data_IF_588298950933
#
_entry.id   IF_588298950933
#
_cell.length_a   1.000
_cell.length_b   1.000
_cell.length_c   1.000
_cell.angle_alpha   90.00
_cell.angle_beta   90.00
_cell.angle_gamma   90.00
#
_symmetry.space_group_name_H-M   'P 1'
#
loop_
_entity.id
_entity.type
_entity.pdbx_description
1 polymer ?
#
# COMPACT_ATOMS: atom_id res chain seq x y z
N UNK A 1 18.18 9.27 -17.77
CA UNK A 1 18.90 9.30 -16.95
C UNK A 1 20.19 10.63 -15.79
N UNK A 2 19.54 10.75 -14.35
CA UNK A 2 20.68 11.78 -14.22
C UNK A 2 21.62 11.02 -13.85
N UNK A 3 22.90 11.09 -14.40
CA UNK A 3 23.96 10.42 -13.65
C UNK A 3 24.13 9.89 -12.15
N UNK A 4 24.02 10.89 -11.87
CA UNK A 4 23.38 10.51 -10.06
C UNK A 4 22.85 10.02 -9.22
N UNK A 5 21.63 9.43 -9.87
CA UNK A 5 20.53 7.81 -9.54
C UNK A 5 21.36 7.02 -9.76
N UNK A 6 22.27 6.56 -10.40
CA UNK A 6 22.69 5.20 -10.64
C UNK A 6 23.72 5.44 -9.06
N UNK A 7 24.78 6.14 -8.58
CA UNK A 7 25.10 6.75 -7.64
C UNK A 7 24.20 6.75 -6.39
N UNK A 8 23.25 7.21 -6.08
CA UNK A 8 22.38 7.02 -5.52
C UNK A 8 21.51 5.38 -4.87
N UNK A 9 21.14 5.09 -5.72
CA UNK A 9 20.76 3.47 -6.11
C UNK A 9 22.22 2.36 -5.75
N UNK A 10 22.93 3.15 -5.54
CA UNK A 10 24.47 2.47 -5.30
C UNK A 10 24.21 1.19 -6.15
N UNK A 11 23.57 1.03 -7.32
CA UNK A 11 23.78 -0.17 -8.47
C UNK A 11 25.17 -0.57 -8.51
N UNK A 12 24.50 -2.06 -8.51
CA UNK A 12 26.20 -2.99 -8.45
C UNK A 12 26.29 -4.33 -9.25
N UNK A 13 26.75 -5.05 -9.21
CA UNK A 13 26.63 -6.74 -9.75
C UNK A 13 26.68 -7.69 -8.25
N UNK A 14 25.84 -8.27 -8.31
CA UNK A 14 26.10 -9.54 -7.22
C UNK A 14 27.33 -9.95 -7.52
N UNK A 15 28.03 -10.28 -5.99
CA UNK A 15 29.22 -11.23 -5.84
C UNK A 15 29.85 -12.21 -6.88
N UNK A 16 28.44 -12.65 -7.34
CA UNK A 16 28.71 -13.37 -8.61
C UNK A 16 28.68 -13.26 -10.24
N UNK A 17 28.28 -11.67 -10.15
CA UNK A 17 28.33 -11.19 -11.25
C UNK A 17 26.86 -11.43 -12.20
N UNK A 18 26.16 -11.97 -11.43
CA UNK A 18 24.74 -12.67 -11.99
C UNK A 18 23.68 -11.83 -12.00
N UNK A 19 23.41 -11.05 -11.58
CA UNK A 19 22.23 -9.92 -11.18
C UNK A 19 22.60 -8.39 -10.46
N UNK A 20 21.69 -7.58 -10.85
CA UNK A 20 22.03 -5.90 -10.16
C UNK A 20 21.56 -6.80 -8.93
N UNK A 21 22.44 -5.30 -8.35
CA UNK A 21 22.34 -5.09 -6.43
C UNK A 21 21.99 -3.70 -6.47
N UNK A 22 20.81 -3.34 -5.98
CA UNK A 22 20.82 -2.16 -5.51
C UNK A 22 20.88 -2.32 -3.74
N UNK A 23 21.89 -1.52 -3.40
CA UNK A 23 22.63 -1.62 -1.54
C UNK A 23 21.86 -0.48 -1.24
N UNK A 24 21.10 -1.09 -0.10
CA UNK A 24 20.76 0.39 0.61
C UNK A 24 21.66 1.54 1.33
N UNK A 25 21.23 2.53 1.17
CA UNK A 25 21.85 4.17 2.19
C UNK A 25 22.34 3.64 2.96
N UNK A 26 22.10 2.28 3.89
CA UNK A 26 22.86 1.87 5.02
C UNK A 26 24.29 1.16 4.47
N UNK A 27 24.36 0.84 3.37
CA UNK A 27 25.53 0.03 2.90
C UNK A 27 26.07 -0.87 4.07
N UNK A 28 25.61 -1.76 5.09
CA UNK A 28 26.15 -2.65 6.22
C UNK A 28 24.93 -3.11 7.07
N UNK A 29 24.99 -4.29 7.66
CA UNK A 29 24.04 -4.79 8.91
C UNK A 29 23.53 -3.98 9.78
N UNK A 30 24.04 -2.62 9.61
CA UNK A 30 23.91 -1.73 11.28
C UNK A 30 22.22 -0.90 11.06
N UNK A 31 21.34 -2.27 11.72
CA UNK A 31 19.94 -1.85 11.81
C UNK A 31 19.94 -0.24 12.54
N UNK A 32 19.73 0.85 11.41
CA UNK A 32 19.05 2.13 11.73
C UNK A 32 17.61 2.64 12.34
N UNK A 33 17.51 2.76 13.22
CA UNK A 33 16.25 2.84 14.08
C UNK A 33 15.29 4.23 13.15
N UNK A 34 14.32 3.30 12.82
CA UNK A 34 13.11 3.66 12.18
C UNK A 34 13.69 3.71 10.40
N UNK A 35 13.74 3.02 10.04
CA UNK A 35 14.22 2.73 8.77
C UNK A 35 13.40 1.95 8.00
N UNK A 36 12.94 1.91 6.31
CA UNK A 36 11.70 1.88 6.35
C UNK A 36 11.79 1.01 5.06
N UNK A 37 10.76 0.47 4.34
CA UNK A 37 10.24 -0.15 3.20
C UNK A 37 9.43 0.20 2.66
N UNK A 38 8.48 0.28 1.21
CA UNK A 38 8.04 0.03 0.52
C UNK A 38 7.64 -0.35 -0.30
N UNK A 39 6.66 -1.35 -0.09
CA UNK A 39 5.94 -2.61 -1.74
C UNK A 39 4.75 -2.07 -2.01
N UNK A 40 5.03 -2.20 -3.52
CA UNK A 40 3.52 -1.76 -4.06
C UNK A 40 3.25 -3.30 -4.89
N UNK A 41 2.06 -3.34 -5.37
CA UNK A 41 1.53 -4.33 -6.04
C UNK A 41 0.79 -3.49 -7.44
N UNK A 42 0.93 -4.31 -8.51
CA UNK A 42 0.44 -3.38 -9.73
C UNK A 42 -0.23 -4.84 -10.99
N UNK A 43 -1.02 -4.65 -11.13
CA UNK A 43 -1.70 -5.44 -12.09
C UNK A 43 -0.77 -5.63 -13.96
N UNK A 44 -0.63 -6.58 -13.92
CA UNK A 44 -0.33 -6.79 -15.91
C UNK A 44 -1.17 -7.06 -16.42
N UNK A 45 -1.62 -6.17 -17.50
CA UNK A 45 -2.24 -5.86 -18.59
C UNK A 45 -1.66 -5.70 -19.96
N UNK A 46 -2.79 -6.21 -20.96
CA UNK A 46 -2.29 -6.14 -22.27
C UNK A 46 -1.94 -4.90 -22.83
N UNK A 47 -0.59 -4.79 -23.16
CA UNK A 47 -0.23 -3.03 -23.60
C UNK A 47 -1.14 -2.34 -24.32
N UNK A 48 -2.26 -2.94 -25.76
CA UNK A 48 -2.88 -2.50 -26.20
C UNK A 48 -4.26 -2.22 -25.59
N UNK A 49 -4.87 -3.35 -25.42
CA UNK A 49 -6.00 -3.45 -24.45
C UNK A 49 -6.49 -2.71 -23.39
N UNK A 50 -4.83 -2.76 -22.39
CA UNK A 50 -5.32 -2.77 -21.12
C UNK A 50 -6.22 -3.75 -20.29
N UNK A 51 -6.34 -5.31 -21.12
CA UNK A 51 -7.20 -5.97 -20.03
C UNK A 51 -6.22 -6.74 -19.24
N UNK A 52 -6.63 -7.30 -18.42
CA UNK A 52 -5.81 -7.57 -16.98
C UNK A 52 -5.58 -9.20 -17.62
N UNK A 53 -3.66 -9.43 -17.86
CA UNK A 53 -3.56 -11.00 -18.29
C UNK A 53 -3.96 -12.12 -17.29
N UNK A 54 -4.46 -12.90 -17.89
CA UNK A 54 -5.32 -14.18 -17.55
C UNK A 54 -4.21 -15.47 -17.45
N UNK A 55 -2.99 -15.02 -18.28
CA UNK A 55 -1.65 -15.68 -18.14
C UNK A 55 -0.62 -14.90 -18.67
N UNK A 56 0.50 -15.34 -17.62
CA UNK A 56 2.30 -14.25 -17.35
C UNK A 56 3.20 -15.23 -17.69
N UNK A 57 4.23 -15.41 -18.31
CA UNK A 57 5.15 -16.04 -18.48
C UNK A 57 6.28 -16.15 -17.39
N UNK A 58 6.44 -17.63 -16.93
CA UNK A 58 8.06 -16.83 -16.03
C UNK A 58 9.19 -16.04 -16.45
N UNK A 59 9.19 -16.77 -18.03
CA UNK A 59 10.56 -15.39 -17.97
C UNK A 59 10.41 -14.19 -17.88
N UNK A 60 9.10 -13.83 -17.37
CA UNK A 60 8.98 -12.06 -17.74
C UNK A 60 9.34 -11.90 -15.81
N UNK A 61 9.21 -13.00 -14.80
CA UNK A 61 9.26 -12.49 -13.78
C UNK A 61 10.53 -13.17 -13.22
N UNK A 62 11.66 -13.64 -14.00
CA UNK A 62 13.07 -13.98 -13.89
C UNK A 62 13.47 -13.19 -14.70
N UNK A 63 12.91 -12.57 -15.34
CA UNK A 63 13.59 -11.01 -16.09
C UNK A 63 13.66 -9.85 -15.44
N UNK A 64 12.13 -9.45 -14.93
CA UNK A 64 12.01 -8.33 -13.69
C UNK A 64 13.06 -8.80 -12.45
N UNK A 65 13.16 -9.77 -11.63
CA UNK A 65 13.40 -10.20 -10.81
C UNK A 65 15.09 -9.59 -10.94
N UNK A 66 15.70 -10.44 -12.19
CA UNK A 66 16.65 -9.85 -12.66
C UNK A 66 17.41 -8.92 -12.28
N UNK A 67 16.22 -7.60 -13.11
CA UNK A 67 16.52 -6.98 -13.78
C UNK A 67 16.77 -5.72 -12.28
N UNK A 68 15.68 -5.28 -11.56
CA UNK A 68 15.46 -4.77 -10.31
C UNK A 68 16.25 -5.55 -8.77
N UNK A 69 17.07 -6.52 -9.49
CA UNK A 69 18.19 -7.21 -8.51
C UNK A 69 17.52 -7.78 -7.18
N UNK A 70 16.81 -8.66 -7.44
CA UNK A 70 16.00 -9.23 -6.90
C UNK A 70 14.56 -8.96 -6.13
N UNK A 71 14.17 -7.69 -6.20
CA UNK A 71 13.29 -6.76 -5.94
C UNK A 71 11.57 -7.01 -6.55
N UNK A 72 11.89 -7.27 -7.61
CA UNK A 72 9.89 -7.75 -7.87
C UNK A 72 9.86 -9.22 -8.35
N UNK A 73 8.73 -9.92 -7.44
CA UNK A 73 8.47 -10.98 -7.33
C UNK A 73 7.16 -11.33 -8.24
N UNK A 74 6.33 -12.66 -8.26
CA UNK A 74 5.24 -13.20 -8.90
C UNK A 74 4.35 -13.50 -7.54
N UNK A 75 2.74 -12.50 -7.93
CA UNK A 75 1.90 -12.42 -6.53
C UNK A 75 0.88 -14.36 -7.03
N UNK A 76 0.27 -14.29 -5.98
CA UNK A 76 -0.70 -15.20 -5.45
C UNK A 76 -1.71 -15.52 -6.90
N UNK A 77 -1.86 -14.43 -7.55
CA UNK A 77 -2.86 -14.28 -8.99
C UNK A 77 -1.86 -14.21 -10.12
N UNK A 78 -2.27 -14.60 -11.36
CA UNK A 78 -1.51 -14.86 -12.81
C UNK A 78 -0.96 -12.93 -12.73
N UNK A 79 -1.98 -11.69 -12.74
CA UNK A 79 -2.08 -11.02 -13.08
C UNK A 79 -1.23 -9.46 -12.17
N UNK A 80 -0.67 -10.10 -11.33
CA UNK A 80 -0.13 -9.29 -10.12
C UNK A 80 1.36 -9.65 -10.12
N UNK A 81 2.29 -8.24 -10.02
CA UNK A 81 3.77 -8.09 -10.11
C UNK A 81 3.56 -7.35 -8.64
N UNK A 82 4.30 -8.05 -7.48
CA UNK A 82 4.91 -7.09 -6.67
C UNK A 82 6.26 -6.72 -6.79
N UNK A 83 6.93 -4.92 -6.43
CA UNK A 83 7.92 -5.09 -5.69
C UNK A 83 8.11 -4.03 -4.92
N UNK A 84 9.34 -4.44 -3.83
CA UNK A 84 9.57 -3.86 -2.81
C UNK A 84 11.20 -3.24 -2.95
N UNK A 85 11.09 -2.28 -2.23
CA UNK A 85 12.10 -1.08 -2.19
C UNK A 85 13.07 -1.83 -0.85
N UNK A 86 14.21 -1.75 -1.00
CA UNK A 86 15.85 -1.69 0.18
C UNK A 86 15.18 -1.23 0.77
N UNK A 87 15.48 -1.17 2.12
CA UNK A 87 15.66 -0.45 3.84
C UNK A 87 16.33 0.94 3.58
N UNK A 88 15.26 1.97 3.54
CA UNK A 88 16.00 3.53 3.31
C UNK A 88 15.51 3.94 4.94
N UNK A 89 16.56 5.13 4.91
CA UNK A 89 16.96 6.07 5.91
C UNK A 89 16.49 7.29 5.35
N UNK A 90 16.67 7.45 4.07
CA UNK A 90 16.54 9.04 3.51
C UNK A 90 15.04 8.60 2.38
N UNK A 91 14.27 9.87 2.33
CA UNK A 91 12.89 9.28 1.78
C UNK A 91 13.50 9.89 0.30
N UNK A 92 14.73 10.92 0.19
CA UNK A 92 14.63 11.23 -1.44
C UNK A 92 15.33 9.76 -1.93
N UNK A 93 15.96 8.69 -1.41
CA UNK A 93 16.58 7.47 -1.86
C UNK A 93 15.16 6.42 -2.58
N UNK A 94 14.60 6.50 -1.17
CA UNK A 94 13.55 5.70 -1.36
C UNK A 94 12.54 6.05 -2.53
N UNK A 95 11.96 7.06 -2.89
CA UNK A 95 11.43 7.88 -3.40
C UNK A 95 12.22 7.33 -5.15
N UNK A 96 12.86 7.87 -5.22
CA UNK A 96 13.80 7.79 -6.58
C UNK A 96 14.11 5.77 -7.08
N UNK A 97 14.42 4.93 -5.89
CA UNK A 97 14.13 3.63 -6.41
C UNK A 97 12.98 3.15 -6.40
N UNK A 98 11.93 3.69 -6.14
CA UNK A 98 10.70 3.25 -6.11
C UNK A 98 9.79 3.66 -7.88
N UNK A 99 10.55 4.80 -8.23
CA UNK A 99 10.61 5.26 -9.96
C UNK A 99 11.12 4.55 -10.18
N UNK A 100 12.37 4.18 -10.21
CA UNK A 100 12.81 3.15 -10.55
C UNK A 100 12.89 1.90 -11.05
N UNK A 101 11.94 0.92 -9.67
CA UNK A 101 11.33 -0.25 -9.71
C UNK A 101 10.23 -0.36 -11.00
N UNK A 102 9.30 0.83 -10.56
CA UNK A 102 7.99 0.81 -11.27
C UNK A 102 8.36 1.20 -13.08
N UNK A 103 9.37 2.02 -13.06
CA UNK A 103 9.91 2.05 -14.80
C UNK A 103 10.63 0.81 -15.46
N UNK A 104 11.10 -0.17 -14.37
CA UNK A 104 12.00 -1.20 -14.97
C UNK A 104 11.23 -2.39 -14.93
N UNK A 105 10.14 -2.67 -14.40
CA UNK A 105 8.76 -3.11 -14.04
C UNK A 105 8.15 -3.60 -15.80
N UNK A 106 7.97 -1.91 -15.56
CA UNK A 106 7.52 -1.70 -16.91
C UNK A 106 7.75 -2.29 -18.09
N UNK A 107 9.10 -1.70 -18.19
CA UNK A 107 9.95 -1.83 -19.54
C UNK A 107 10.22 -3.28 -19.51
N UNK A 108 10.38 -4.28 -18.60
CA UNK A 108 10.59 -5.99 -18.89
C UNK A 108 8.93 -5.84 -19.48
N UNK A 109 7.80 -5.33 -18.84
CA UNK A 109 6.55 -6.60 -19.18
C UNK A 109 6.01 -5.94 -20.61
N UNK A 110 6.44 -4.65 -20.88
CA UNK A 110 6.36 -4.41 -22.83
C UNK A 110 7.95 -5.43 -23.53
N UNK A 111 8.44 -5.86 -22.99
CA UNK A 111 8.70 -6.90 -23.71
C UNK A 111 8.14 -8.21 -24.14
N UNK A 112 6.83 -8.21 -23.34
CA UNK A 112 6.28 -9.46 -23.23
C UNK A 112 4.54 -9.23 -23.89
N UNK A 113 4.49 -7.98 -24.43
CA UNK A 113 3.36 -7.42 -25.08
C UNK A 113 2.73 -6.43 -23.62
N UNK A 114 3.27 -6.43 -22.78
CA UNK A 114 2.37 -6.40 -21.12
C UNK A 114 2.72 -4.56 -20.93
N UNK A 115 1.91 -4.20 -20.00
CA UNK A 115 2.77 -3.51 -19.26
C UNK A 115 1.89 -3.38 -17.36
N UNK A 116 2.24 -2.12 -17.05
CA UNK A 116 1.59 -2.41 -15.31
C UNK A 116 0.60 -1.42 -15.08
N UNK A 117 -0.14 -1.35 -14.22
CA UNK A 117 -1.36 -0.37 -13.79
C UNK A 117 -1.06 -0.41 -12.16
N UNK A 118 -0.83 0.83 -11.69
CA UNK A 118 -0.99 0.88 -10.33
C UNK A 118 -2.26 1.69 -9.87
N UNK A 119 -3.01 0.61 -9.59
CA UNK A 119 -4.71 0.75 -9.19
C UNK A 119 -4.80 -0.66 -7.90
N UNK A 120 -5.84 -0.22 -6.86
CA UNK A 120 -5.79 -1.15 -6.26
C UNK A 120 -7.00 -2.05 -6.81
N UNK A 121 -7.64 -2.03 -7.87
CA UNK A 121 -8.74 -2.49 -8.52
C UNK A 121 -8.33 -1.92 -9.86
N UNK A 122 -8.58 -2.97 -10.64
CA UNK A 122 -8.98 -3.14 -12.46
C UNK A 122 -9.74 -2.50 -12.65
N UNK A 123 -10.18 -1.65 -12.84
CA UNK A 123 -11.61 -1.23 -13.69
C UNK A 123 -12.16 -1.96 -14.77
N UNK A 124 -11.86 -2.79 -15.36
CA UNK A 124 -12.92 -3.37 -16.21
C UNK A 124 -12.42 -4.97 -15.99
N UNK A 125 -11.68 -5.32 -14.97
CA UNK A 125 -11.04 -7.20 -15.05
C UNK A 125 -12.28 -7.95 -14.11
N UNK A 126 -12.77 -8.85 -14.76
CA UNK A 126 -13.86 -9.38 -14.40
C UNK A 126 -13.07 -10.99 -13.61
N UNK A 127 -13.15 -11.16 -12.17
CA UNK A 127 -12.55 -11.93 -11.44
C UNK A 127 -12.34 -13.04 -11.49
N UNK A 128 -13.65 -13.71 -12.64
CA UNK A 128 -14.11 -15.12 -12.47
C UNK A 128 -13.22 -15.52 -13.59
N UNK A 129 -12.40 -14.82 -14.73
CA UNK A 129 -11.85 -15.21 -15.70
C UNK A 129 -10.00 -15.31 -14.79
N UNK A 130 -9.81 -14.48 -13.75
CA UNK A 130 -8.31 -14.44 -13.14
C UNK A 130 -8.35 -16.28 -12.73
N UNK A 131 -6.80 -16.48 -12.99
CA UNK A 131 -6.18 -17.67 -12.79
C UNK A 131 -5.43 -17.22 -11.81
N UNK A 132 -4.76 -18.59 -10.68
CA UNK A 132 -4.22 -18.57 -9.70
C UNK A 132 -2.53 -18.97 -10.47
N UNK A 133 -1.79 -18.25 -9.85
CA UNK A 133 -0.23 -18.92 -10.04
C UNK A 133 0.14 -20.66 -9.50
N UNK A 134 0.49 -21.10 -11.21
CA UNK A 134 0.98 -22.34 -10.52
C UNK A 134 2.05 -22.95 -9.66
N UNK A 135 2.10 -22.31 -8.14
CA UNK A 135 3.02 -23.19 -7.22
C UNK A 135 2.44 -23.42 -6.25
N UNK A 136 3.00 -24.36 -5.55
CA UNK A 136 2.45 -25.53 -4.72
C UNK A 136 1.58 -24.65 -3.47
N UNK A 137 2.49 -23.82 -2.95
CA UNK A 137 1.86 -22.59 -1.64
C UNK A 137 0.61 -22.14 -2.41
N UNK A 138 0.39 -21.34 -3.50
CA UNK A 138 -0.69 -20.63 -4.00
C UNK A 138 -2.30 -21.66 -3.77
N UNK A 139 -1.65 -22.76 -4.63
CA UNK A 139 -2.93 -24.04 -4.63
C UNK A 139 -3.14 -24.11 -3.55
N UNK A 140 -2.16 -24.71 -2.12
CA UNK A 140 -2.89 -24.83 -1.34
C UNK A 140 -3.54 -23.43 -0.59
N UNK A 141 -3.86 -22.37 -0.47
CA UNK A 141 -4.39 -21.08 -0.19
C UNK A 141 -5.58 -20.62 -0.95
N UNK A 142 -5.48 -21.55 -2.41
CA UNK A 142 -6.88 -21.02 -3.06
C UNK A 142 -8.21 -22.21 -2.64
N UNK A 143 -7.28 -23.37 -2.25
CA UNK A 143 -8.26 -24.96 -1.83
C UNK A 143 -9.05 -24.11 -0.56
N UNK A 144 -7.76 -23.61 0.29
CA UNK A 144 -8.56 -23.04 1.55
C UNK A 144 -9.59 -21.79 0.95
N UNK A 145 -9.23 -20.78 0.58
CA UNK A 145 -10.16 -19.77 0.41
C UNK A 145 -10.97 -19.83 -0.45
N UNK A 146 -10.92 -20.79 -1.24
CA UNK A 146 -12.31 -21.03 -2.52
C UNK A 146 -12.59 -19.81 -3.63
N UNK A 147 -13.75 -19.38 -3.83
CA UNK A 147 -14.05 -18.35 -3.99
C UNK A 147 -13.65 -16.86 -3.77
N UNK A 148 -13.55 -16.70 -2.33
CA UNK A 148 -12.92 -15.30 -1.29
C UNK A 148 -11.39 -15.03 -1.79
N UNK A 149 -10.81 -16.21 -1.95
CA UNK A 149 -9.05 -16.41 -2.63
C UNK A 149 -9.68 -16.18 -4.12
N UNK A 150 -10.22 -16.43 -5.21
CA UNK A 150 -10.09 -16.17 -6.54
C UNK A 150 -10.83 -14.65 -6.92
N UNK A 151 -11.19 -13.93 -6.03
CA UNK A 151 -11.91 -12.72 -5.58
C UNK A 151 -10.91 -11.64 -5.49
N UNK A 152 -9.82 -12.20 -4.41
CA UNK A 152 -9.02 -11.51 -4.42
C UNK A 152 -7.65 -10.57 -5.37
N UNK A 153 -8.54 -10.17 -6.22
CA UNK A 153 -7.73 -9.46 -7.27
C UNK A 153 -7.41 -7.52 -7.13
N UNK A 154 -6.89 -7.81 -6.08
CA UNK A 154 -6.40 -6.44 -5.38
C UNK A 154 -4.85 -6.22 -5.14
N UNK A 155 -4.74 -5.39 -5.65
CA UNK A 155 -3.14 -4.30 -5.15
C UNK A 155 -3.22 -3.73 -3.95
N UNK A 156 -2.25 -3.64 -3.58
CA UNK A 156 -2.21 -2.68 -1.85
C UNK A 156 -0.38 -2.08 -2.21
N UNK A 157 -0.43 -1.31 -1.21
CA UNK A 157 1.11 -0.96 -1.15
C UNK A 157 1.58 -1.34 0.17
N UNK A 158 1.97 -1.63 0.54
CA UNK A 158 2.84 -2.21 2.54
C UNK A 158 3.68 -0.53 3.02
N UNK A 159 3.78 -0.27 3.82
CA UNK A 159 5.25 0.22 4.27
C UNK A 159 5.54 -0.26 6.30
N UNK A 160 6.62 -0.76 5.61
CA UNK A 160 7.50 -1.16 6.72
C UNK A 160 8.38 -0.08 7.39
N UNK A 161 8.24 0.01 8.85
CA UNK A 161 8.87 0.98 9.85
C UNK A 161 9.45 0.03 10.44
N UNK A 162 10.89 -0.13 10.72
CA UNK A 162 11.60 -0.87 11.94
C UNK A 162 11.76 0.01 13.04
N UNK A 163 11.21 -0.54 14.42
CA UNK A 163 11.24 0.54 15.86
C UNK A 163 12.31 -0.25 16.75
N UNK A 164 12.87 0.31 17.06
CA UNK A 164 14.13 0.67 18.02
C UNK A 164 14.14 -1.00 19.18
N UNK A 165 12.83 -0.81 19.31
CA UNK A 165 12.52 -2.25 20.04
C UNK A 165 10.87 -2.62 19.86
N UNK A 166 11.56 -4.13 19.11
CA UNK A 166 10.22 -4.91 18.40
C UNK A 166 9.38 -5.27 19.43
N UNK A 167 9.40 -5.33 20.49
CA UNK A 167 8.71 -5.88 21.55
C UNK A 167 7.28 -4.34 21.57
N UNK A 168 7.68 -3.79 21.61
CA UNK A 168 6.88 -2.33 21.42
C UNK A 168 6.21 -2.04 20.35
N UNK A 169 6.30 -3.05 19.07
CA UNK A 169 5.43 -2.68 18.05
C UNK A 169 3.94 -3.08 18.80
N UNK A 170 3.64 -3.66 19.38
CA UNK A 170 2.53 -4.35 19.95
C UNK A 170 1.19 -2.66 20.53
N UNK A 171 2.05 -1.84 20.85
CA UNK A 171 1.73 -0.75 22.09
C UNK A 171 1.70 0.05 20.68
N UNK A 172 2.66 0.41 19.81
CA UNK A 172 2.82 1.32 18.46
C UNK A 172 1.29 0.52 17.74
N UNK A 173 1.28 -0.51 16.91
CA UNK A 173 0.23 -1.17 16.56
C UNK A 173 -1.41 -0.46 17.27
N UNK A 174 -1.29 -1.04 18.45
CA UNK A 174 -2.62 -0.39 19.60
C UNK A 174 -3.11 1.24 18.89
N UNK A 175 -2.00 2.21 19.08
CA UNK A 175 -1.72 3.52 19.48
C UNK A 175 -1.79 3.45 18.07
N UNK A 176 -2.21 3.02 16.91
CA UNK A 176 -1.65 3.26 15.56
C UNK A 176 -3.40 3.35 14.73
N UNK A 177 -4.22 2.53 15.58
CA UNK A 177 -5.49 1.60 15.19
C UNK A 177 -6.46 2.79 14.73
N UNK A 178 -6.61 4.46 15.62
CA UNK A 178 -7.46 5.24 15.08
C UNK A 178 -7.31 6.28 14.09
N UNK A 179 -5.83 5.87 13.85
CA UNK A 179 -5.13 6.84 12.30
C UNK A 179 -5.39 5.97 11.09
N UNK A 180 -5.55 4.63 10.87
CA UNK A 180 -5.71 3.32 9.87
C UNK A 180 -6.19 4.36 8.97
N UNK A 181 -7.58 4.46 9.37
CA UNK A 181 -8.29 5.60 8.12
C UNK A 181 -7.94 6.57 7.92
N UNK A 182 -7.11 7.21 8.17
CA UNK A 182 -6.59 8.40 7.39
C UNK A 182 -5.72 8.02 5.49
N UNK A 183 -5.18 6.97 6.42
CA UNK A 183 -3.90 6.38 5.33
C UNK A 183 -4.85 5.56 4.06
N UNK A 184 -6.50 4.84 4.85
CA UNK A 184 -7.26 4.85 3.66
C UNK A 184 -8.08 5.77 2.50
N UNK A 185 -8.14 6.98 3.38
CA UNK A 185 -8.36 7.90 3.03
C UNK A 185 -7.88 8.83 2.07
N UNK A 186 -6.48 8.75 1.71
CA UNK A 186 -5.15 8.99 1.11
C UNK A 186 -5.06 8.30 0.25
N UNK A 187 -4.80 6.85 0.16
CA UNK A 187 -4.06 6.19 -0.90
C UNK A 187 -5.55 5.70 -1.64
N UNK A 188 -6.61 5.74 -1.47
CA UNK A 188 -7.91 5.51 -2.23
C UNK A 188 -7.78 5.05 -3.88
N UNK A 189 -7.34 4.12 -4.28
CA UNK A 189 -7.12 3.90 -6.10
C UNK A 189 -8.26 2.78 -6.29
N UNK A 190 -9.76 2.35 -5.82
CA UNK A 190 -10.11 0.93 -6.19
C UNK A 190 -11.83 1.67 -6.22
N UNK A 191 -12.07 2.36 -6.96
CA UNK A 191 -13.48 3.00 -7.30
C UNK A 191 -14.20 1.66 -7.66
N UNK A 192 -13.81 1.16 -8.36
CA UNK A 192 -14.53 -0.02 -9.24
C UNK A 192 -14.25 -1.03 -9.32
N UNK A 193 -14.96 -2.26 -9.37
CA UNK A 193 -15.31 -3.77 -9.30
C UNK A 193 -16.29 -4.60 -10.03
N UNK A 194 -15.29 -5.25 -10.92
CA UNK A 194 -16.16 -6.16 -12.06
C UNK A 194 -16.87 -5.32 -13.09
N UNK A 195 -16.17 -4.45 -13.36
CA UNK A 195 -16.71 -3.49 -14.86
C UNK A 195 -17.58 -2.41 -14.48
N UNK A 196 -17.93 -2.46 -13.01
CA UNK A 196 -19.20 -1.74 -12.90
C UNK A 196 -18.36 -0.28 -11.43
N UNK A 197 -18.35 1.16 -11.20
CA UNK A 197 -18.61 2.12 -10.17
C UNK A 197 -19.34 0.91 -8.98
N UNK A 198 -18.65 1.52 -8.26
CA UNK A 198 -18.66 0.46 -6.87
C UNK A 198 -19.66 1.77 -5.93
N UNK A 199 -19.79 2.72 -6.23
CA UNK A 199 -19.35 3.85 -5.29
C UNK A 199 -19.23 4.22 -3.87
N UNK A 200 -17.62 3.28 -3.95
CA UNK A 200 -16.97 3.51 -2.79
C UNK A 200 -15.65 4.34 -3.45
N UNK A 201 -14.88 4.69 -3.07
CA UNK A 201 -13.73 5.38 -2.85
C UNK A 201 -12.54 4.16 -2.91
N UNK A 202 -12.27 3.12 -1.73
CA UNK A 202 -11.26 2.42 -1.47
C UNK A 202 -12.27 0.88 -1.46
N UNK A 203 -12.59 0.48 -2.54
CA UNK A 203 -13.20 -0.84 -2.50
C UNK A 203 -12.30 -2.10 -2.42
N UNK A 204 -11.15 -2.16 -2.85
CA UNK A 204 -9.98 -3.02 -2.35
C UNK A 204 -10.29 -3.87 -0.69
N UNK A 205 -10.21 -2.92 0.51
CA UNK A 205 -10.56 -3.26 1.58
C UNK A 205 -11.67 -4.18 2.32
N UNK A 206 -13.08 -3.74 1.24
CA UNK A 206 -13.94 -4.12 1.17
C UNK A 206 -14.21 -5.75 0.51
N UNK A 207 -13.78 -6.00 -0.12
CA UNK A 207 -13.49 -6.98 -0.95
C UNK A 207 -12.24 -8.16 -0.15
N UNK A 208 -11.45 -7.15 0.46
CA UNK A 208 -10.36 -7.85 1.18
C UNK A 208 -10.78 -8.73 2.71
N UNK A 209 -11.78 -7.80 3.51
CA UNK A 209 -12.70 -7.76 4.27
C UNK A 209 -13.39 -9.66 4.20
N UNK A 210 -13.50 -10.45 3.17
CA UNK A 210 -14.05 -11.47 2.88
C UNK A 210 -12.77 -12.26 3.79
N UNK A 211 -11.81 -12.00 3.75
CA UNK A 211 -10.98 -13.42 3.71
C UNK A 211 -11.23 -13.31 5.16
N UNK A 212 -10.89 -14.91 5.95
CA UNK A 212 -10.62 -14.67 7.31
C UNK A 212 -9.07 -13.85 8.01
N UNK A 213 -9.51 -13.06 8.94
CA UNK A 213 -7.89 -12.94 9.83
C UNK A 213 -7.52 -11.20 9.09
N UNK A 214 -8.86 -10.56 8.42
CA UNK A 214 -8.54 -8.82 8.11
C UNK A 214 -8.98 -8.20 8.87
N UNK A 215 -9.02 -6.84 8.51
CA UNK A 215 -9.73 -6.10 8.78
C UNK A 215 -8.95 -5.21 10.09
N UNK A 216 -9.41 -4.35 11.12
CA UNK A 216 -8.14 -4.05 11.90
C UNK A 216 -7.55 -4.55 13.00
N UNK A 217 -6.35 -4.41 13.40
CA UNK A 217 -5.86 -5.50 14.67
C UNK A 217 -6.43 -5.36 15.19
N UNK A 218 -6.45 -6.16 16.24
CA UNK A 218 -7.05 -6.76 17.80
C UNK A 218 -6.15 -5.51 18.83
N UNK A 219 -6.86 -5.47 20.13
CA UNK A 219 -6.36 -4.85 20.70
C UNK A 219 -5.38 -5.43 21.59
N UNK A 220 -4.45 -6.29 21.69
CA UNK A 220 -2.85 -7.18 21.68
C UNK A 220 -2.42 -5.88 22.55
N UNK A 221 -1.90 -5.78 23.78
CA UNK A 221 -1.06 -4.92 24.54
C UNK A 221 0.40 -5.20 24.41
N UNK A 222 0.57 -7.10 24.09
CA UNK A 222 2.03 -7.65 24.27
C UNK A 222 2.21 -8.22 23.69
N UNK A 223 3.45 -8.70 23.31
CA UNK A 223 4.17 -9.77 21.79
C UNK A 223 3.50 -11.29 22.76
N UNK A 224 3.46 -11.25 24.14
CA UNK A 224 2.86 -12.81 24.67
C UNK A 224 1.13 -12.49 24.47
N UNK A 225 -0.03 -11.70 23.88
CA UNK A 225 -0.95 -12.51 24.31
C UNK A 225 -1.25 -11.98 22.47
N UNK A 226 -0.38 -12.16 21.36
CA UNK A 226 -0.20 -12.02 19.93
C UNK A 226 0.88 -13.64 20.14
N UNK A 227 1.31 -13.90 20.70
CA UNK A 227 2.18 -15.53 20.48
C UNK A 227 0.99 -16.16 21.05
N UNK A 228 0.19 -16.30 21.72
CA UNK A 228 -1.18 -17.16 22.57
C UNK A 228 -2.06 -16.63 21.67
N UNK A 229 -2.04 -16.37 20.65
CA UNK A 229 -3.09 -16.13 19.30
C UNK A 229 -2.83 -17.34 18.33
N UNK A 230 -1.58 -16.59 17.80
CA UNK A 230 -1.27 -17.19 16.81
C UNK A 230 -0.46 -18.81 17.26
N UNK A 231 -0.25 -19.37 18.38
CA UNK A 231 -0.16 -20.74 18.83
C UNK A 231 -1.58 -21.66 18.73
N UNK A 232 -2.63 -20.41 19.52
CA UNK A 232 -4.07 -21.23 19.06
C UNK A 232 -4.24 -21.75 17.94
N UNK A 233 -4.22 -20.58 17.24
CA UNK A 233 -4.28 -21.11 15.76
C UNK A 233 -3.67 -21.84 14.79
N UNK A 234 -2.06 -21.74 15.07
CA UNK A 234 -1.40 -22.44 14.16
C UNK A 234 -1.25 -23.96 14.67
N UNK A 235 -1.42 -24.26 16.05
CA UNK A 235 -1.88 -25.78 17.30
C UNK A 235 -3.30 -26.30 16.57
N UNK A 236 -4.21 -25.69 16.01
CA UNK A 236 -5.17 -26.23 15.42
C UNK A 236 -5.18 -26.05 13.88
N UNK A 237 -3.94 -26.02 13.37
CA UNK A 237 -3.80 -26.41 12.06
C UNK A 237 -5.25 -25.74 10.99
N UNK A 238 -5.46 -24.32 11.83
CA UNK A 238 -6.07 -23.52 11.04
C UNK A 238 -5.58 -22.83 10.04
N UNK A 239 -4.05 -22.39 10.67
CA UNK A 239 -2.68 -21.97 9.37
C UNK A 239 -1.60 -22.00 9.83
N UNK A 240 -0.71 -22.46 8.86
CA UNK A 240 0.61 -22.84 8.95
C UNK A 240 1.31 -21.74 10.00
N UNK A 241 1.43 -20.58 10.00
CA UNK A 241 2.32 -19.14 10.30
C UNK A 241 1.54 -18.14 11.01
N UNK A 242 1.67 -17.10 11.19
CA UNK A 242 1.50 -15.87 11.26
C UNK A 242 1.12 -15.02 10.17
N UNK A 243 2.34 -15.61 8.56
CA UNK A 243 2.18 -14.56 7.19
C UNK A 243 0.34 -15.06 6.83
N UNK A 244 -0.37 -15.85 7.40
CA UNK A 244 -1.87 -15.87 7.44
C UNK A 244 -2.84 -14.38 8.11
N UNK A 245 -2.18 -14.38 8.93
CA UNK A 245 -2.98 -12.79 9.55
C UNK A 245 -2.86 -11.68 8.75
N UNK A 246 -3.96 -11.37 8.37
CA UNK A 246 -3.92 -10.19 7.18
C UNK A 246 -4.72 -9.02 7.53
N UNK A 247 -4.18 -8.75 8.43
CA UNK A 247 -4.68 -7.28 9.09
C UNK A 247 -4.63 -6.21 8.25
N UNK A 248 -5.09 -4.90 8.46
CA UNK A 248 -4.65 -3.38 7.88
C UNK A 248 -3.19 -3.15 8.52
N UNK A 249 -2.98 -3.58 9.50
CA UNK A 249 -1.34 -3.22 9.95
C UNK A 249 -1.17 -4.28 10.65
N UNK A 250 0.15 -5.15 10.61
CA UNK A 250 0.86 -6.20 11.87
C UNK A 250 2.02 -6.30 12.05
N UNK A 251 2.75 -7.08 13.29
CA UNK A 251 3.96 -7.17 13.35
C UNK A 251 4.74 -7.47 12.32
N UNK A 252 5.79 -7.70 11.33
CA UNK A 252 6.22 -8.25 10.45
C UNK A 252 7.03 -9.63 11.11
N UNK A 253 6.25 -10.60 10.73
CA UNK A 253 7.16 -12.06 10.62
C UNK A 253 8.83 -12.35 10.84
N UNK A 254 9.15 -11.65 9.62
CA UNK A 254 10.54 -12.02 9.40
C UNK A 254 11.46 -10.66 9.49
N UNK A 255 11.08 -9.41 9.85
CA UNK A 255 11.67 -8.07 9.85
C UNK A 255 11.19 -7.49 11.16
N UNK A 256 11.84 -6.79 11.79
CA UNK A 256 11.71 -6.04 13.04
C UNK A 256 10.53 -4.75 13.03
N UNK A 257 9.99 -4.93 12.05
CA UNK A 257 9.20 -4.01 11.38
C UNK A 257 7.71 -3.95 12.11
N UNK A 258 7.14 -2.66 11.75
CA UNK A 258 6.11 -2.98 11.76
C UNK A 258 5.21 -2.38 10.42
N UNK A 259 4.38 -3.27 10.09
CA UNK A 259 3.88 -3.18 8.67
C UNK A 259 2.20 -2.79 8.43
N UNK A 260 2.46 -1.12 7.99
CA UNK A 260 1.26 -0.99 7.71
C UNK A 260 0.60 -1.81 6.11
N UNK A 261 -0.49 -1.85 5.96
CA UNK A 261 -1.15 -2.70 5.09
C UNK A 261 -2.45 -2.33 3.96
N UNK A 262 -2.91 -1.15 5.12
CA UNK A 262 -4.36 -0.58 4.89
C UNK A 262 -4.33 0.00 3.34
N UNK A 263 -3.36 0.50 3.00
CA UNK A 263 -3.04 1.68 1.91
C UNK A 263 -3.37 0.75 0.24
N UNK A 264 -4.20 1.56 -0.36
CA UNK A 264 -4.28 1.48 -1.67
C UNK A 264 -2.56 1.53 -2.27
N UNK A 265 -2.46 1.01 -3.62
CA UNK A 265 -1.49 1.44 -4.57
C UNK A 265 -1.63 2.87 -4.79
N UNK A 266 -0.44 3.69 -4.64
CA UNK A 266 -1.11 4.98 -5.46
C UNK A 266 -0.63 5.04 -7.00
N UNK A 267 -1.55 5.78 -7.68
CA UNK A 267 -0.71 6.21 -9.06
C UNK A 267 0.56 6.85 -9.18
N UNK A 268 0.39 7.98 -8.42
CA UNK A 268 1.80 8.70 -7.95
C UNK A 268 3.08 8.08 -7.51
N UNK A 269 4.05 7.82 -7.99
CA UNK A 269 4.79 7.75 -6.80
C UNK A 269 5.25 8.66 -5.51
N UNK A 270 5.07 9.90 -5.99
CA UNK A 270 5.01 11.03 -4.36
C UNK A 270 3.80 10.93 -3.94
N UNK A 271 2.45 10.46 -4.22
CA UNK A 271 1.46 9.72 -2.73
C UNK A 271 1.86 9.03 -1.90
N UNK A 272 2.45 7.96 -2.84
CA UNK A 272 3.07 6.60 -2.30
C UNK A 272 4.26 6.82 -1.33
N UNK A 273 5.09 7.74 -1.45
CA UNK A 273 6.44 8.25 -0.64
C UNK A 273 5.60 9.24 0.58
N UNK A 274 4.88 10.40 0.15
CA UNK A 274 4.33 10.93 1.19
C UNK A 274 3.23 10.30 2.42
N UNK A 275 2.60 8.94 1.94
CA UNK A 275 1.58 8.18 3.13
C UNK A 275 2.62 7.52 3.83
N UNK A 276 3.76 7.03 3.10
CA UNK A 276 4.93 5.87 3.92
C UNK A 276 5.73 7.12 4.79
N UNK A 277 5.91 8.46 4.54
CA UNK A 277 6.48 9.17 5.23
C UNK A 277 5.46 9.85 6.57
N UNK A 278 3.99 10.02 6.26
CA UNK A 278 3.51 10.29 7.44
C UNK A 278 3.46 8.93 8.31
N UNK A 279 3.17 7.78 7.68
CA UNK A 279 3.54 6.31 8.59
C UNK A 279 4.50 6.53 9.60
N UNK A 280 5.50 6.84 8.97
CA UNK A 280 7.19 6.37 9.53
C UNK A 280 7.26 7.67 10.82
N UNK A 281 6.80 8.70 10.34
CA UNK A 281 6.57 10.36 11.59
C UNK A 281 5.47 9.48 12.42
N UNK A 282 4.80 9.12 12.20
CA UNK A 282 3.85 8.83 13.52
C UNK A 282 4.07 7.81 13.73
N UNK A 283 4.79 6.86 13.66
CA UNK A 283 5.06 5.18 14.35
C UNK A 283 6.41 5.60 15.24
N UNK A 284 7.18 7.17 14.74
CA UNK A 284 8.20 7.39 15.80
C UNK A 284 7.24 8.23 16.81
N UNK A 285 6.64 9.01 16.73
CA UNK A 285 5.84 9.34 17.35
C UNK A 285 5.15 8.57 18.67
N UNK A 286 4.13 7.52 18.05
CA UNK A 286 3.64 7.10 18.86
C UNK A 286 5.06 5.83 19.47
N UNK A 287 6.06 5.41 19.50
CA UNK A 287 6.57 4.78 19.81
C UNK A 287 7.72 5.72 20.99
N UNK A 288 7.46 7.32 20.38
CA UNK A 288 8.08 8.31 22.30
C UNK A 288 7.21 8.29 22.85
N UNK A 289 5.62 8.37 22.80
CA UNK A 289 4.66 8.45 23.24
C UNK A 289 3.68 7.26 23.92
N UNK A 290 4.34 6.16 24.35
CA UNK A 290 3.49 4.63 24.87
C UNK A 290 2.18 4.62 25.61
N UNK A 291 2.18 5.58 26.62
CA UNK A 291 0.63 6.07 27.40
C UNK A 291 -0.39 6.77 25.79
N UNK A 292 -0.12 6.89 24.83
CA UNK A 292 -1.10 6.91 24.12
C UNK A 292 -1.96 5.26 23.83
N UNK A 293 -1.21 4.77 24.35
CA UNK A 293 -1.51 3.28 23.59
C UNK A 293 -2.72 2.93 24.50
N UNK A 294 -2.63 3.42 26.03
CA UNK A 294 -3.47 3.16 26.92
C UNK A 294 -4.73 3.99 26.61
N UNK A 295 -4.73 4.73 25.76
CA UNK A 295 -6.04 5.43 25.48
C UNK A 295 -6.72 5.21 24.33
N UNK A 296 -6.34 3.80 23.70
CA UNK A 296 -7.00 2.85 22.64
C UNK A 296 -7.64 1.40 23.21
N UNK A 297 -8.99 1.83 23.73
CA UNK A 297 -10.06 0.58 24.28
C UNK A 297 -10.85 -0.17 23.17
N UNK A 298 -11.88 -0.31 23.68
CA UNK A 298 -13.47 -1.02 22.82
C UNK A 298 -13.89 -0.17 21.89
N UNK A 299 -14.02 1.14 22.64
CA UNK A 299 -14.86 2.74 21.76
C UNK A 299 -13.75 3.36 20.64
N UNK A 300 -12.73 3.34 20.73
CA UNK A 300 -11.68 4.12 19.95
C UNK A 300 -11.68 3.08 18.74
N UNK A 301 -11.41 1.46 19.19
CA UNK A 301 -11.27 0.79 18.11
C UNK A 301 -12.45 0.88 17.39
N UNK A 302 -13.67 0.84 17.66
CA UNK A 302 -14.88 0.55 17.29
C UNK A 302 -15.60 1.78 16.21
N UNK A 303 -14.94 2.83 17.02
CA UNK A 303 -15.12 4.44 15.84
C UNK A 303 -14.21 3.82 14.69
N UNK A 304 -12.84 3.44 15.07
CA UNK A 304 -12.06 3.27 14.07
C UNK A 304 -12.54 2.31 12.89
N UNK A 305 -12.96 1.62 13.38
CA UNK A 305 -14.07 0.50 12.46
C UNK A 305 -15.12 1.14 11.63
N UNK A 306 -16.18 2.24 11.98
CA UNK A 306 -16.86 2.90 11.22
C UNK A 306 -15.81 3.82 10.41
N UNK A 307 -14.93 4.82 11.23
CA UNK A 307 -13.90 5.67 10.14
C UNK A 307 -13.37 4.58 8.78
N UNK A 308 -12.73 3.75 9.20
CA UNK A 308 -12.47 2.58 8.06
C UNK A 308 -13.45 2.92 6.92
N UNK A 309 -14.91 2.26 7.15
CA UNK A 309 -15.90 2.03 6.29
C UNK A 309 -16.06 3.50 5.80
N UNK A 310 -16.07 4.46 6.14
CA UNK A 310 -16.37 6.04 5.60
C UNK A 310 -15.07 6.43 5.18
N UNK A 311 -13.72 6.32 5.22
CA UNK A 311 -12.70 6.86 4.14
C UNK A 311 -12.57 5.23 2.92
N UNK A 312 -12.89 4.15 3.15
CA UNK A 312 -13.39 3.73 2.12
C UNK A 312 -14.22 4.08 1.37
N UNK A 313 -15.71 4.30 1.71
CA UNK A 313 -16.73 5.13 1.23
C UNK A 313 -16.45 6.32 0.05
N UNK A 314 -15.94 7.19 0.87
CA UNK A 314 -15.72 8.50 0.60
C UNK A 314 -14.53 9.21 0.56
N UNK A 315 -13.62 8.49 0.72
CA UNK A 315 -12.11 9.00 0.66
C UNK A 315 -11.80 10.07 0.98
N UNK A 316 -11.00 11.17 0.53
CA UNK A 316 -10.55 12.31 0.96
C UNK A 316 -11.85 13.45 1.54
N UNK A 317 -13.01 13.13 1.10
CA UNK A 317 -14.50 13.99 1.19
C UNK A 317 -15.35 13.20 2.66
N UNK A 318 -14.61 12.32 3.70
CA UNK A 318 -14.93 11.30 4.47
C UNK A 318 -14.95 12.87 5.45
N UNK A 319 -15.96 13.07 6.17
CA UNK A 319 -16.28 12.95 7.71
C UNK A 319 -16.60 11.67 8.51
N UNK A 320 -14.61 11.92 9.40
CA UNK A 320 -14.38 11.28 10.55
C UNK A 320 -15.19 11.42 11.36
N UNK A 321 -15.43 10.32 12.33
CA UNK A 321 -16.16 10.22 13.79
C UNK A 321 -15.29 10.45 14.74
N UNK A 322 -15.66 11.62 15.69
CA UNK A 322 -14.70 11.15 17.19
C UNK A 322 -15.88 11.58 17.99
N UNK A 323 -15.54 11.49 19.48
CA UNK A 323 -16.62 11.58 20.21
C UNK A 323 -16.47 13.10 20.62
N UNK A 324 -16.09 13.94 19.94
CA UNK A 324 -16.81 15.29 20.28
C UNK A 324 -17.34 15.30 18.83
N UNK A 325 -17.68 14.87 18.02
CA UNK A 325 -18.07 14.90 16.74
C UNK A 325 -17.51 14.54 15.24
N UNK A 326 -18.39 14.88 14.47
CA UNK A 326 -17.68 14.65 12.93
C UNK A 326 -16.48 15.90 12.99
N UNK A 327 -15.44 15.52 12.29
CA UNK A 327 -14.61 16.01 12.03
C UNK A 327 -14.05 15.50 9.88
N UNK A 328 -13.50 16.64 9.57
CA UNK A 328 -13.28 16.51 8.26
C UNK A 328 -11.55 16.19 8.12
N UNK A 329 -11.76 15.46 6.83
CA UNK A 329 -10.63 14.77 6.47
C UNK A 329 -9.26 15.69 6.99
N UNK A 330 -9.34 17.40 6.56
CA UNK A 330 -8.39 18.10 6.61
C UNK A 330 -8.14 18.31 7.74
N UNK A 331 -9.24 18.20 9.06
CA UNK A 331 -8.83 19.15 9.97
C UNK A 331 -8.04 17.77 10.77
N UNK A 332 -8.35 16.43 10.94
CA UNK A 332 -7.93 15.38 11.42
C UNK A 332 -6.23 15.01 10.71
N UNK A 333 -6.35 15.41 9.91
CA UNK A 333 -5.05 14.98 8.91
C UNK A 333 -4.44 16.77 9.44
N UNK A 334 -4.78 17.83 9.43
CA UNK A 334 -3.85 18.86 10.39
C UNK A 334 -3.28 18.86 11.66
N UNK A 335 -4.47 17.86 12.59
CA UNK A 335 -4.09 17.33 14.09
C UNK A 335 -2.58 16.68 14.24
N UNK A 336 -2.88 16.02 13.33
CA UNK A 336 -1.72 14.80 13.29
C UNK A 336 -0.71 14.90 12.57
N UNK A 337 -0.73 16.00 11.71
CA UNK A 337 0.90 16.38 11.21
C UNK A 337 1.23 17.85 12.08
N UNK A 338 -0.03 18.36 12.64
CA UNK A 338 1.04 19.38 14.14
C UNK A 338 1.64 17.97 15.17
N UNK A 339 1.64 17.08 15.62
CA UNK A 339 1.74 15.82 16.35
C UNK A 339 2.91 16.14 15.94
N UNK A 340 3.26 15.23 14.62
CA UNK A 340 4.02 14.66 14.04
C UNK A 340 4.81 15.47 13.45
N UNK A 341 5.00 16.69 13.24
CA UNK A 341 5.74 17.69 12.85
C UNK A 341 7.54 17.39 13.24
N UNK A 342 7.54 17.77 14.48
CA UNK A 342 9.27 17.45 14.83
C UNK A 342 9.55 16.01 14.51
N UNK A 343 8.80 15.12 14.50
CA UNK A 343 9.36 13.56 13.70
C UNK A 343 9.77 13.89 12.51
N UNK A 344 8.86 14.09 11.63
CA UNK A 344 9.13 14.44 10.12
C UNK A 344 10.40 15.09 10.25
N UNK A 345 10.43 16.09 10.76
CA UNK A 345 11.22 16.84 10.71
C UNK A 345 13.21 16.03 11.17
N UNK A 346 13.06 14.83 11.86
CA UNK A 346 13.81 14.37 12.43
C UNK A 346 14.06 13.68 11.63
N UNK A 347 13.27 13.22 10.79
CA UNK A 347 13.42 12.16 9.80
C UNK A 347 13.97 12.79 8.51
N UNK A 348 14.18 13.71 8.66
CA UNK A 348 13.98 14.26 7.07
C UNK A 348 13.28 14.30 6.30
N UNK A 349 11.79 14.06 6.86
CA UNK A 349 10.58 14.03 5.78
C UNK A 349 9.33 14.97 6.06
N UNK A 350 9.61 16.03 6.69
CA UNK A 350 8.57 17.44 6.75
C UNK A 350 7.80 17.34 5.63
N UNK A 351 8.46 17.72 4.15
CA UNK A 351 7.88 17.93 2.87
C UNK A 351 6.68 16.71 2.38
N UNK A 352 7.66 15.88 2.65
CA UNK A 352 6.46 14.54 2.10
C UNK A 352 5.31 14.66 2.64
N UNK A 353 5.20 14.71 4.86
CA UNK A 353 4.10 14.79 5.42
C UNK A 353 3.25 15.72 4.92
N UNK A 354 4.05 16.98 4.75
CA UNK A 354 2.88 17.78 4.20
C UNK A 354 1.96 18.03 3.29
N UNK A 355 2.97 17.16 1.88
CA UNK A 355 2.41 16.84 0.86
C UNK A 355 0.66 15.90 1.05
N UNK A 356 0.91 15.28 2.09
CA UNK A 356 -0.62 14.63 2.67
C UNK A 356 -1.99 15.30 2.37
N UNK A 357 -1.88 16.73 2.97
CA UNK A 357 -2.18 18.17 2.82
C UNK A 357 -3.06 18.06 1.16
N UNK A 358 -2.16 18.36 0.43
CA UNK A 358 -2.25 18.33 -1.36
C UNK A 358 -3.37 17.16 -1.47
N UNK A 359 -3.21 15.85 -1.10
CA UNK A 359 -3.61 15.04 -1.67
C UNK A 359 -5.43 14.91 -0.60
N UNK A 360 -5.49 15.03 0.42
CA UNK A 360 -6.72 16.01 1.07
C UNK A 360 -7.38 16.26 0.43
N UNK A 361 -6.86 17.78 0.09
CA UNK A 361 -7.64 18.86 -0.66
C UNK A 361 -7.64 18.32 -2.17
N UNK A 362 -7.26 17.31 -2.60
CA UNK A 362 -7.72 17.81 -4.67
C UNK A 362 -7.80 16.00 -5.01
N UNK A 363 -8.13 15.51 -3.60
CA UNK A 363 -8.52 13.89 -3.71
C UNK A 363 -7.06 13.24 -4.60
N UNK A 364 -7.17 11.78 -3.45
CA UNK A 364 -7.20 10.90 -4.04
C UNK A 364 -6.94 9.63 -5.40
N UNK A 365 -6.45 9.02 -5.61
CA UNK A 365 -6.19 8.27 -7.03
C UNK A 365 -7.32 8.25 -7.41
N UNK A 366 -8.27 7.49 -6.60
CA UNK A 366 -10.17 7.30 -7.12
C UNK A 366 -10.77 8.51 -7.29
N UNK A 367 -10.50 10.10 -6.83
CA UNK A 367 -10.84 11.22 -7.63
C UNK A 367 -10.86 11.48 -8.94
N UNK A 368 -9.65 11.29 -9.08
CA UNK A 368 -8.97 11.18 -10.75
C UNK A 368 -9.48 9.97 -11.47
N UNK A 369 -9.89 9.15 -11.08
CA UNK A 369 -10.18 7.95 -12.09
C UNK A 369 -11.44 7.94 -12.06
N UNK A 370 -12.29 8.79 -11.23
CA UNK A 370 -13.85 8.57 -11.37
C UNK A 370 -14.01 10.09 -11.84
N UNK A 371 -13.46 10.85 -12.43
CA UNK A 371 -13.12 12.22 -13.09
C UNK A 371 -13.09 11.63 -14.78
N UNK A 372 -11.94 11.31 -14.79
CA UNK A 372 -11.80 10.29 -15.91
C UNK A 372 -13.14 9.69 -16.57
N UNK A 373 -13.92 8.55 -15.45
CA UNK A 373 -14.91 8.26 -15.94
C UNK A 373 -15.78 8.82 -16.40
N UNK A 374 -16.07 10.31 -15.50
CA UNK A 374 -17.52 10.89 -16.02
C UNK A 374 -17.21 11.99 -16.81
N UNK A 375 -15.63 12.23 -17.44
CA UNK A 375 -15.45 13.38 -18.64
C UNK A 375 -15.55 12.56 -19.62
N UNK A 376 -15.50 11.07 -20.13
CA UNK A 376 -15.72 10.70 -21.24
C UNK A 376 -17.04 9.79 -21.38
N UNK A 377 -17.55 9.98 -20.62
CA UNK A 377 -19.20 9.84 -20.41
C UNK A 377 -19.65 8.59 -19.94
N UNK A 378 -18.58 7.60 -19.03
CA UNK A 378 -19.10 6.64 -18.35
C UNK A 378 -17.73 5.70 -19.71
N UNK A 379 -17.07 5.71 -19.38
CA UNK A 379 -16.10 4.64 -20.41
C UNK A 379 -15.50 4.13 -19.11
N UNK A 380 -14.94 3.02 -18.88
CA UNK A 380 -13.96 2.40 -18.45
C UNK A 380 -12.36 2.45 -18.59
N UNK A 381 -12.53 2.51 -20.20
CA UNK A 381 -11.37 2.67 -21.20
C UNK A 381 -10.14 3.86 -20.85
N UNK A 382 -11.35 4.93 -20.66
CA UNK A 382 -10.61 5.90 -20.44
C UNK A 382 -10.04 6.01 -19.16
N UNK A 383 -10.62 5.31 -17.93
CA UNK A 383 -9.99 5.35 -16.62
C UNK A 383 -8.73 4.47 -16.66
N UNK A 384 -9.08 3.19 -17.22
CA UNK A 384 -7.53 2.49 -17.53
C UNK A 384 -6.26 3.12 -18.46
N UNK A 385 -6.52 4.02 -19.84
CA UNK A 385 -5.86 4.80 -19.97
C UNK A 385 -5.20 5.68 -19.32
N UNK A 386 -5.93 6.35 -18.03
CA UNK A 386 -5.32 7.65 -17.35
C UNK A 386 -4.63 6.87 -16.46
N UNK A 387 -5.33 6.02 -15.57
CA UNK A 387 -4.15 4.89 -15.08
C UNK A 387 -2.81 4.26 -15.12
N UNK A 388 -2.66 4.01 -16.75
CA UNK A 388 -1.35 3.64 -17.19
C UNK A 388 -0.54 4.94 -17.74
N UNK A 389 -1.17 5.73 -18.20
CA UNK A 389 -0.29 7.18 -17.92
C UNK A 389 0.17 7.59 -16.81
N UNK A 390 -0.64 7.55 -15.73
CA UNK A 390 -0.12 8.29 -14.63
C UNK A 390 1.10 7.13 -13.72
N UNK A 391 0.29 5.60 -13.91
CA UNK A 391 1.73 4.62 -13.22
C UNK A 391 2.95 4.89 -13.69
N UNK A 392 3.07 4.96 -14.62
CA UNK A 392 4.88 5.47 -15.01
C UNK A 392 4.77 6.95 -16.01
N UNK A 393 4.44 7.49 -15.40
CA UNK A 393 4.41 9.48 -16.13
C UNK A 393 5.48 10.26 -14.86
N UNK A 394 6.56 10.82 -15.34
CA UNK A 394 6.95 11.36 -14.87
C UNK A 394 6.39 12.78 -14.33
N UNK A 395 5.45 13.12 -14.54
CA UNK A 395 4.60 14.50 -14.51
C UNK A 395 3.35 14.17 -13.30
N UNK A 396 3.42 14.97 -12.11
CA UNK A 396 2.20 14.67 -11.41
C UNK A 396 1.51 15.02 -12.25
N UNK A 397 0.03 13.80 -11.73
CA UNK A 397 -1.19 14.01 -12.25
C UNK A 397 -1.79 15.55 -12.32
N UNK A 398 -2.35 16.22 -13.20
CA UNK A 398 -2.81 16.96 -13.92
C UNK A 398 -3.85 17.68 -12.54
N UNK A 399 -3.58 18.81 -11.76
CA UNK A 399 -4.16 19.35 -10.96
C UNK A 399 -5.64 19.60 -10.82
N UNK A 400 -6.92 18.86 -10.58
CA UNK A 400 -8.48 19.03 -10.88
C UNK A 400 -8.45 20.95 -10.27
N UNK A 401 -8.95 21.45 -10.61
CA UNK A 401 -10.24 22.30 -10.08
C UNK A 401 -11.02 22.30 -9.69
N UNK A 402 -11.41 22.74 -8.35
CA UNK A 402 -12.23 22.46 -7.44
C UNK A 402 -13.98 21.74 -8.07
N UNK A 403 -14.41 21.35 -7.71
CA UNK A 403 -15.97 20.57 -8.57
C UNK A 403 -16.89 21.52 -7.91
N UNK A 404 -17.66 22.73 -8.95
CA UNK A 404 -18.33 23.71 -8.14
C UNK A 404 -19.46 22.79 -7.28
N UNK A 405 -20.04 23.04 -5.94
CA UNK A 405 -20.60 22.88 -5.03
C UNK A 405 -21.76 22.32 -5.74
N UNK A 406 -22.47 20.91 -5.03
CA UNK A 406 -23.73 20.21 -5.58
C UNK A 406 -24.85 21.61 -4.88
N UNK A 407 -25.77 22.02 -5.84
CA UNK A 407 -27.10 23.29 -5.47
C UNK A 407 -27.59 21.84 -4.83
N UNK A 408 -28.12 22.57 -3.32
CA UNK A 408 -29.08 21.73 -2.10
C UNK A 408 -30.19 21.29 -2.85
#
# INVERSE_FOLDING_TARGET
MDPKILERLRLGLSDDERRLVIRSATGGEEVTEYSFGIEEEYFLVDAKTLDVAIRTPDDLFDAANWSTGGQAMREMLQAQLEVATNVHVDVGDAREELKFLRREVASVAGQYGLTILACSTHPTALWRNSQPTPKPRYAEMMEDLRIVGQRNMLCGMHVHVQLPDPDRRFAVMRAMIPYIPVFIALSASSPFWNSRETGLKGYRLAAYDELPRTGLPELFTSKKQYDRYVAALTKSGVMPDESHVWWAMRPSLRHPTLELRAPDVCTAVDDAVAIASLYRALARHLYLNPELADAVGNVERAIAVENKWRAQRYGTDCLFVTEDGPVTGQEILNRTIADVAEHAEALGCLAEVERCRTIMQFGSSADYQLQAYRESGGQLAAVTQWIAAATVSRAEPPQSQPSVEPVR
#
